data_IF_731434471822
#
_entry.id   IF_731434471822
#
_cell.length_a   1.000
_cell.length_b   1.000
_cell.length_c   1.000
_cell.angle_alpha   90.00
_cell.angle_beta   90.00
_cell.angle_gamma   90.00
#
_symmetry.space_group_name_H-M   'P 1'
#
loop_
_entity.id
_entity.type
_entity.pdbx_description
1 polymer ?
#
# COMPACT_ATOMS: atom_id res chain seq x y z
N UNK A 1 -11.38 -12.80 -18.47
CA UNK A 1 -11.29 -11.39 -18.13
C UNK A 1 -11.10 -10.81 -16.76
N UNK A 2 -10.55 -10.23 -15.92
CA UNK A 2 -10.43 -10.10 -14.57
C UNK A 2 -11.80 -9.08 -14.22
N UNK A 3 -12.88 -9.35 -13.92
CA UNK A 3 -13.81 -8.32 -13.39
C UNK A 3 -13.59 -7.51 -12.09
N UNK A 4 -13.49 -6.51 -12.92
CA UNK A 4 -13.09 -5.32 -11.80
C UNK A 4 -13.99 -4.73 -11.09
N UNK A 5 -13.76 -4.38 -9.57
CA UNK A 5 -15.28 -4.06 -8.64
C UNK A 5 -14.92 -2.51 -7.76
N UNK A 6 -15.92 -2.08 -7.87
CA UNK A 6 -15.69 -1.06 -6.58
C UNK A 6 -14.01 -0.88 -5.97
N UNK A 7 -14.24 -2.02 -5.15
CA UNK A 7 -13.03 -2.39 -4.32
C UNK A 7 -11.80 -2.25 -4.72
N UNK A 8 -11.40 -1.98 -6.06
CA UNK A 8 -10.09 -2.11 -6.53
C UNK A 8 -9.29 -0.24 -6.76
N UNK A 9 -10.41 0.60 -6.40
CA UNK A 9 -10.45 1.84 -6.57
C UNK A 9 -9.65 1.86 -5.00
N UNK A 10 -10.21 1.64 -4.04
CA UNK A 10 -9.24 1.40 -2.50
C UNK A 10 -8.03 0.69 -3.06
N UNK A 11 -8.25 -0.67 -3.72
CA UNK A 11 -6.64 -0.68 -3.94
C UNK A 11 -5.84 0.24 -4.24
N UNK A 12 -6.24 0.83 -5.59
CA UNK A 12 -5.37 2.02 -6.13
C UNK A 12 -5.10 2.95 -5.37
N UNK A 13 -5.70 3.30 -4.20
CA UNK A 13 -5.78 4.79 -3.21
C UNK A 13 -4.56 3.98 -2.42
N UNK A 14 -4.61 3.18 -1.67
CA UNK A 14 -3.84 2.61 -0.87
C UNK A 14 -2.31 2.45 -1.34
N UNK A 15 -2.12 1.57 -2.49
CA UNK A 15 -1.19 1.61 -3.51
C UNK A 15 -0.54 3.21 -3.45
N UNK A 16 -1.46 3.88 -4.10
CA UNK A 16 -0.41 5.04 -4.21
C UNK A 16 -0.22 5.85 -3.10
N UNK A 17 -0.71 5.51 -1.94
CA UNK A 17 -0.24 5.92 -1.00
C UNK A 17 1.17 5.59 0.17
N UNK A 18 1.18 4.32 -0.20
CA UNK A 18 2.44 3.01 -0.07
C UNK A 18 3.66 3.64 -0.73
N UNK A 19 3.13 4.17 -2.44
CA UNK A 19 4.00 4.53 -3.25
C UNK A 19 4.74 5.68 -2.62
N UNK A 20 4.17 6.51 -2.00
CA UNK A 20 4.56 7.92 -1.55
C UNK A 20 4.87 7.90 0.16
N UNK A 21 5.30 6.73 0.36
CA UNK A 21 5.94 6.51 1.73
C UNK A 21 5.20 7.02 3.07
N UNK A 22 3.77 6.82 2.59
CA UNK A 22 2.96 7.62 3.37
C UNK A 22 2.79 6.59 4.54
N UNK A 23 2.73 6.99 6.09
CA UNK A 23 2.52 5.98 7.57
C UNK A 23 1.60 5.21 7.54
N UNK A 24 1.81 4.04 7.79
CA UNK A 24 0.95 2.91 7.29
C UNK A 24 -0.01 2.44 8.13
N UNK A 25 -0.05 3.05 9.07
CA UNK A 25 -1.22 3.00 10.00
C UNK A 25 -2.38 4.01 9.71
N UNK A 26 -1.72 5.25 9.33
CA UNK A 26 -2.44 6.11 8.56
C UNK A 26 -3.61 5.68 7.34
N UNK A 27 -3.02 5.08 6.35
CA UNK A 27 -3.54 4.78 5.18
C UNK A 27 -4.22 3.80 5.66
N UNK A 28 -4.13 2.51 6.83
CA UNK A 28 -5.19 1.64 7.31
C UNK A 28 -6.49 2.41 7.55
N UNK A 29 -6.18 3.40 8.41
CA UNK A 29 -6.98 4.17 9.04
C UNK A 29 -8.20 5.05 8.02
N UNK A 30 -7.02 5.34 7.45
CA UNK A 30 -7.90 6.26 5.81
C UNK A 30 -9.13 4.88 5.16
N UNK A 31 -8.49 3.79 4.82
CA UNK A 31 -9.14 3.41 3.88
C UNK A 31 -10.32 2.34 4.99
N UNK A 32 -10.18 2.27 6.57
CA UNK A 32 -10.90 1.48 7.31
C UNK A 32 -11.06 0.26 7.42
N UNK A 33 -9.45 -0.03 7.17
CA UNK A 33 -9.33 -1.18 7.55
C UNK A 33 -9.39 -1.97 8.96
N UNK A 34 -9.83 -2.81 9.49
CA UNK A 34 -10.67 -3.36 11.31
C UNK A 34 -8.86 -4.16 11.25
N UNK A 35 -8.56 -4.59 10.01
CA UNK A 35 -7.30 -5.75 10.25
C UNK A 35 -6.11 -5.47 8.93
N UNK A 36 -4.76 -5.13 10.08
CA UNK A 36 -3.57 -5.12 9.06
C UNK A 36 -3.13 -6.08 7.90
N UNK A 37 -3.38 -7.15 8.43
CA UNK A 37 -3.23 -8.64 7.44
C UNK A 37 -3.25 -8.26 6.10
N UNK A 38 -4.55 -7.68 5.81
CA UNK A 38 -4.56 -7.98 4.05
C UNK A 38 -4.45 -6.49 3.70
N UNK A 39 -3.77 -5.55 4.14
CA UNK A 39 -3.00 -4.30 4.17
C UNK A 39 -1.53 -4.61 3.28
N UNK A 40 -1.11 -5.26 4.03
CA UNK A 40 0.51 -5.29 4.01
C UNK A 40 1.12 -6.63 2.73
N UNK A 41 0.39 -7.61 2.89
CA UNK A 41 0.60 -8.66 1.41
C UNK A 41 0.19 -8.38 -0.19
N UNK A 42 -0.76 -7.52 -0.03
CA UNK A 42 -0.98 -7.13 -1.08
C UNK A 42 -0.59 -6.42 -1.79
N UNK A 43 -0.31 -5.29 -0.94
CA UNK A 43 0.77 -3.76 -1.75
C UNK A 43 2.25 -3.75 -1.25
N UNK A 44 2.60 -4.86 -0.83
CA UNK A 44 4.13 -4.53 -0.32
C UNK A 44 4.79 -5.92 -1.20
N UNK A 45 4.71 -5.45 -2.74
CA UNK A 45 6.03 -5.97 -3.63
C UNK A 45 6.74 -4.63 -4.02
N UNK A 46 7.34 -4.02 -3.31
CA UNK A 46 8.58 -3.30 -2.98
C UNK A 46 9.40 -3.85 -3.48
N UNK A 47 10.25 -3.24 -4.88
CA UNK A 47 11.05 -3.59 -5.35
C UNK A 47 12.23 -3.08 -5.07
N UNK A 48 14.01 -3.55 -5.48
CA UNK A 48 14.67 -3.43 -5.58
C UNK A 48 15.12 -2.26 -4.63
N UNK A 49 15.16 -1.70 -5.80
CA UNK A 49 15.08 -0.11 -5.97
C UNK A 49 14.27 0.80 -4.87
N UNK A 50 13.47 0.48 -3.87
CA UNK A 50 12.65 1.05 -3.09
C UNK A 50 13.21 0.93 -1.65
N UNK A 51 14.22 -0.38 -1.80
CA UNK A 51 14.84 -0.88 -0.39
C UNK A 51 16.18 -0.45 -0.89
N UNK A 52 16.85 0.16 -1.80
CA UNK A 52 18.04 1.45 -1.56
C UNK A 52 17.64 2.73 -1.44
N UNK A 53 16.30 3.33 -2.09
CA UNK A 53 16.03 4.26 -1.68
C UNK A 53 15.86 4.69 -0.12
N UNK A 54 15.10 3.29 0.62
CA UNK A 54 14.99 3.61 1.73
C UNK A 54 16.07 3.77 3.02
N UNK A 55 17.52 2.83 2.18
CA UNK A 55 18.69 2.81 2.71
C UNK A 55 19.57 4.35 3.10
N UNK A 56 19.14 4.63 1.61
CA UNK A 56 20.17 5.78 1.39
C UNK A 56 19.27 6.67 2.22
N UNK A 57 18.04 6.88 2.99
CA UNK A 57 17.24 8.30 3.50
C UNK A 57 18.02 8.16 5.15
N UNK A 58 18.61 7.01 5.76
CA UNK A 58 19.10 6.93 6.50
C UNK A 58 20.47 7.66 6.54
#
# INVERSE_FOLDING_TARGET
MKYHTLHDTRHTFATLLVNAEANKEVIIKMIGHKRYKTTLDIYVHKNYDDMKKAINQI
#
